data_IF_090387703442
#
_entry.id   IF_090387703442
#
_cell.length_a   1.000
_cell.length_b   1.000
_cell.length_c   1.000
_cell.angle_alpha   90.00
_cell.angle_beta   90.00
_cell.angle_gamma   90.00
#
_symmetry.space_group_name_H-M   'P 1'
#
loop_
_entity.id
_entity.type
_entity.pdbx_description
1 polymer ?
#
# COMPACT_ATOMS: atom_id res chain seq x y z
N UNK A 1 -16.68 3.16 21.88
CA UNK A 1 -16.52 1.84 20.27
C UNK A 1 -15.31 2.17 20.63
N UNK A 2 -14.64 0.55 20.76
CA UNK A 2 -12.61 0.85 20.18
C UNK A 2 -12.17 1.06 19.23
N UNK A 3 -10.90 1.69 18.55
CA UNK A 3 -10.95 1.83 17.21
C UNK A 3 -10.34 0.74 16.46
N UNK A 4 -9.98 -0.66 17.42
CA UNK A 4 -10.08 -1.89 16.76
C UNK A 4 -11.50 -2.69 16.15
N UNK A 5 -12.28 -1.80 16.85
CA UNK A 5 -13.47 -2.57 16.04
C UNK A 5 -13.44 -2.22 14.67
N UNK A 6 -13.48 -1.08 14.85
CA UNK A 6 -13.85 0.31 13.59
C UNK A 6 -12.98 0.02 12.46
N UNK A 7 -11.55 -0.57 12.98
CA UNK A 7 -10.94 -1.02 11.46
C UNK A 7 -10.80 -2.49 10.62
N UNK A 8 -11.44 -3.45 11.71
CA UNK A 8 -12.08 -4.65 11.20
C UNK A 8 -13.31 -4.41 10.63
N UNK A 9 -14.34 -3.62 11.11
CA UNK A 9 -15.57 -3.21 10.52
C UNK A 9 -15.03 -2.60 9.30
N UNK A 10 -14.35 -1.95 9.07
CA UNK A 10 -13.99 -1.18 7.30
C UNK A 10 -13.35 -2.03 6.57
N UNK A 11 -12.45 -3.19 7.09
CA UNK A 11 -11.60 -4.33 6.69
C UNK A 11 -12.72 -4.92 5.56
N UNK A 12 -13.72 -5.78 6.52
CA UNK A 12 -15.10 -6.70 6.15
C UNK A 12 -15.47 -5.68 5.17
N UNK A 13 -15.94 -4.43 4.95
CA UNK A 13 -16.74 -3.76 4.39
C UNK A 13 -15.80 -3.39 3.20
N UNK A 14 -14.46 -3.39 2.80
CA UNK A 14 -13.57 -3.37 2.13
C UNK A 14 -13.45 -4.95 0.64
N UNK A 15 -13.68 -5.98 2.06
CA UNK A 15 -13.68 -6.88 1.27
C UNK A 15 -14.37 -7.51 0.28
N UNK A 16 -15.57 -7.05 1.21
CA UNK A 16 -16.93 -7.27 0.41
C UNK A 16 -16.98 -6.98 -1.06
N UNK A 17 -16.76 -5.08 -1.00
CA UNK A 17 -16.53 -4.13 -1.92
C UNK A 17 -15.85 -5.00 -3.09
N UNK A 18 -14.53 -4.76 -2.87
CA UNK A 18 -13.55 -5.60 -3.68
C UNK A 18 -14.15 -7.02 -4.24
N UNK A 19 -14.88 -8.16 -3.42
CA UNK A 19 -15.74 -9.12 -3.83
C UNK A 19 -16.03 -8.56 -5.32
N UNK A 20 -17.05 -7.80 -5.23
CA UNK A 20 -18.19 -7.38 -5.85
C UNK A 20 -17.28 -6.91 -7.60
N UNK A 21 -16.63 -6.15 -6.83
CA UNK A 21 -16.00 -5.63 -8.04
C UNK A 21 -14.84 -6.50 -9.26
N UNK A 22 -14.32 -7.35 -8.04
CA UNK A 22 -13.58 -8.55 -9.07
C UNK A 22 -14.65 -9.01 -9.85
N UNK A 23 -15.75 -9.51 -10.30
CA UNK A 23 -17.15 -10.24 -10.65
C UNK A 23 -17.29 -8.93 -11.86
N UNK A 24 -17.50 -7.80 -11.83
CA UNK A 24 -18.26 -6.60 -12.31
C UNK A 24 -16.49 -6.40 -13.10
N UNK A 25 -15.54 -6.17 -12.99
CA UNK A 25 -14.30 -6.39 -14.13
C UNK A 25 -14.09 -7.49 -14.87
N UNK A 26 -14.29 -8.92 -14.31
CA UNK A 26 -14.67 -10.23 -15.18
C UNK A 26 -15.91 -10.24 -15.90
N UNK A 27 -16.90 -9.59 -15.65
CA UNK A 27 -18.63 -9.48 -16.87
C UNK A 27 -17.57 -8.79 -17.64
N UNK A 28 -16.89 -7.53 -17.76
CA UNK A 28 -16.53 -6.70 -18.72
C UNK A 28 -15.54 -6.95 -19.53
N UNK A 29 -15.16 -8.16 -18.79
CA UNK A 29 -13.59 -8.22 -19.96
C UNK A 29 -12.23 -8.26 -19.74
N UNK A 30 -12.33 -6.87 -18.07
CA UNK A 30 -11.03 -6.20 -17.86
C UNK A 30 -9.78 -6.96 -17.47
N UNK A 31 -9.31 -7.83 -17.93
CA UNK A 31 -8.34 -9.25 -17.23
C UNK A 31 -7.09 -8.36 -16.07
N UNK A 32 -6.70 -7.18 -16.68
CA UNK A 32 -5.58 -6.28 -15.84
C UNK A 32 -6.31 -6.23 -14.86
N UNK A 33 -7.08 -5.35 -14.93
CA UNK A 33 -8.25 -4.52 -13.60
C UNK A 33 -8.89 -5.14 -12.52
N UNK A 34 -9.18 -6.68 -13.20
CA UNK A 34 -9.74 -7.44 -12.68
C UNK A 34 -8.64 -8.00 -11.72
N UNK A 35 -7.52 -8.36 -12.53
CA UNK A 35 -6.06 -8.62 -11.69
C UNK A 35 -5.63 -8.09 -10.35
N UNK A 36 -5.66 -6.53 -10.76
CA UNK A 36 -5.48 -5.97 -9.94
C UNK A 36 -6.12 -5.59 -8.83
N UNK A 37 -7.64 -5.82 -9.18
CA UNK A 37 -8.56 -5.97 -8.23
C UNK A 37 -8.50 -6.75 -7.29
N UNK A 38 -8.41 -8.24 -7.62
CA UNK A 38 -8.54 -9.81 -6.77
C UNK A 38 -7.03 -9.60 -6.35
N UNK A 39 -6.30 -9.06 -6.17
CA UNK A 39 -4.70 -8.90 -5.88
C UNK A 39 -5.37 -7.72 -4.51
N UNK A 40 -5.72 -6.79 -4.71
CA UNK A 40 -5.93 -6.55 -3.48
C UNK A 40 -7.43 -6.80 -2.56
N UNK A 41 -8.11 -7.93 -2.90
CA UNK A 41 -8.81 -8.82 -2.35
C UNK A 41 -8.01 -9.34 -1.55
N UNK A 42 -7.23 -10.41 -1.86
CA UNK A 42 -6.37 -11.28 -0.69
C UNK A 42 -5.35 -10.83 -0.36
N UNK A 43 -4.86 -9.37 -0.10
CA UNK A 43 -4.22 -8.13 0.69
C UNK A 43 -4.62 -8.03 1.97
N UNK A 44 -5.99 -7.61 1.61
CA UNK A 44 -7.50 -7.23 2.11
C UNK A 44 -7.27 -8.46 3.10
N UNK A 45 -7.70 -9.36 2.67
CA UNK A 45 -8.12 -11.00 3.50
C UNK A 45 -6.75 -11.17 4.72
N UNK A 46 -5.72 -11.11 3.89
CA UNK A 46 -4.60 -11.30 4.55
C UNK A 46 -4.42 -10.17 5.53
N UNK A 47 -4.25 -9.07 5.75
CA UNK A 47 -4.11 -8.08 6.64
C UNK A 47 -6.02 -8.46 7.46
N UNK A 48 -6.81 -8.89 6.75
CA UNK A 48 -7.88 -9.13 8.12
C UNK A 48 -7.53 -10.48 9.26
N UNK A 49 -6.05 -11.94 8.30
CA UNK A 49 -5.96 -12.85 9.32
C UNK A 49 -4.86 -12.40 9.96
N UNK A 50 -4.24 -10.72 9.81
CA UNK A 50 -3.34 -10.83 10.28
C UNK A 50 -1.82 -10.94 10.07
N UNK A 51 -2.00 -10.98 8.87
CA UNK A 51 -0.50 -11.34 8.30
C UNK A 51 -0.41 -10.19 7.86
N UNK A 52 1.50 -9.58 8.00
CA UNK A 52 2.01 -8.62 7.52
C UNK A 52 1.37 -7.83 5.94
N UNK A 53 1.23 -6.68 5.88
CA UNK A 53 0.91 -6.38 4.75
C UNK A 53 2.08 -6.43 3.92
N UNK A 54 2.11 -6.86 2.66
CA UNK A 54 3.33 -6.58 1.48
C UNK A 54 3.59 -5.03 1.37
N UNK A 55 4.65 -4.61 2.71
CA UNK A 55 4.68 -3.21 2.41
C UNK A 55 5.85 -2.28 1.51
N UNK A 56 5.37 -2.09 0.62
CA UNK A 56 6.12 -1.47 0.00
C UNK A 56 7.35 -0.57 0.82
N UNK A 57 8.69 -0.78 -0.07
CA UNK A 57 9.85 0.07 0.62
C UNK A 57 9.13 1.24 1.03
N UNK A 58 9.39 2.55 2.01
CA UNK A 58 9.00 3.77 1.82
C UNK A 58 10.19 3.75 0.55
N UNK A 59 9.25 4.82 -0.19
CA UNK A 59 10.54 5.63 -1.10
C UNK A 59 11.57 6.62 -0.12
N UNK A 60 12.38 5.62 -0.26
CA UNK A 60 14.22 6.21 0.14
C UNK A 60 14.06 7.93 -0.71
N UNK A 61 14.35 8.64 -0.03
CA UNK A 61 14.33 10.36 -0.39
C UNK A 61 15.98 9.88 -0.78
N UNK A 62 16.60 9.90 -1.68
CA UNK A 62 18.17 10.16 -1.87
C UNK A 62 18.57 11.06 -1.18
N UNK A 63 18.86 10.52 0.14
CA UNK A 63 19.95 11.52 0.96
C UNK A 63 21.05 11.69 -0.17
N UNK A 64 21.53 12.81 -1.29
CA UNK A 64 22.51 13.09 -1.55
C UNK A 64 23.09 13.81 -0.69
N UNK A 65 24.34 12.91 -0.01
CA UNK A 65 25.57 13.22 0.25
C UNK A 65 26.11 14.10 -0.61
N UNK A 66 26.83 15.13 -0.67
CA UNK A 66 27.51 16.15 -1.24
C UNK A 66 27.92 17.34 -0.07
N UNK A 67 28.58 16.86 0.59
CA UNK A 67 29.44 17.63 1.90
C UNK A 67 30.74 18.30 0.86
N UNK A 68 30.58 19.07 0.07
CA UNK A 68 31.51 19.97 -0.47
C UNK A 68 32.09 20.79 0.51
N UNK A 69 33.18 20.22 1.06
CA UNK A 69 34.32 20.92 2.28
C UNK A 69 34.83 22.35 1.11
N UNK A 70 34.34 23.17 1.79
CA UNK A 70 34.81 24.49 0.95
C UNK A 70 36.08 24.82 2.18
N UNK A 71 37.11 25.03 1.55
CA UNK A 71 38.63 25.44 2.89
C UNK A 71 38.62 26.92 2.90
N UNK A 72 37.67 27.80 2.55
CA UNK A 72 37.81 28.97 3.02
C UNK A 72 38.19 29.80 3.93
N UNK A 73 38.65 29.15 4.96
CA UNK A 73 38.52 29.61 6.55
C UNK A 73 40.28 29.36 7.03
N UNK A 74 40.69 29.33 5.99
CA UNK A 74 42.98 29.71 6.50
C UNK A 74 43.35 30.69 5.79
N UNK A 75 42.68 31.59 5.19
CA UNK A 75 43.52 33.00 4.88
C UNK A 75 42.79 34.21 5.26
N UNK A 76 43.65 34.68 6.32
CA UNK A 76 43.51 36.59 6.64
C UNK A 76 42.37 36.74 7.57
#
# INVERSE_FOLDING_TARGET
MSRSNHRTETLDYLQSMLRELVLLAQSERYDILAYMIEMAYIECSDVIRGERPHRLPAPTNGSNEERAETPEQLAG
#
